data_IF_047747467634
#
_entry.id   IF_047747467634
#
_cell.length_a   1.000
_cell.length_b   1.000
_cell.length_c   1.000
_cell.angle_alpha   90.00
_cell.angle_beta   90.00
_cell.angle_gamma   90.00
#
_symmetry.space_group_name_H-M   'P 1'
#
loop_
_entity.id
_entity.type
_entity.pdbx_description
1 polymer ?
#
# COMPACT_ATOMS: atom_id res chain seq x y z
N UNK A 1 -5.22 3.07 26.86
CA UNK A 1 -6.80 3.44 26.54
C UNK A 1 -6.14 5.24 26.11
N UNK A 2 -5.28 5.65 24.90
CA UNK A 2 -5.02 6.85 24.54
C UNK A 2 -6.35 7.50 24.15
N UNK A 3 -6.33 8.79 24.57
CA UNK A 3 -7.23 9.73 24.83
C UNK A 3 -7.89 9.69 23.47
N UNK A 4 -8.99 9.51 22.26
CA UNK A 4 -8.97 9.46 21.02
C UNK A 4 -9.08 11.01 20.55
N UNK A 5 -7.92 11.65 19.96
CA UNK A 5 -8.37 13.09 19.80
C UNK A 5 -9.80 13.51 18.46
N UNK A 6 -10.11 13.93 18.91
CA UNK A 6 -11.20 14.40 18.49
C UNK A 6 -11.03 15.39 17.32
N UNK A 7 -11.54 15.84 16.28
CA UNK A 7 -11.23 16.63 15.38
C UNK A 7 -11.90 17.67 16.11
N UNK A 8 -11.61 19.60 15.77
CA UNK A 8 -11.98 20.38 16.01
C UNK A 8 -13.78 20.44 16.00
N UNK A 9 -14.38 20.19 14.53
CA UNK A 9 -15.22 19.93 14.48
C UNK A 9 -16.39 19.16 14.82
N UNK A 10 -16.12 18.38 15.30
CA UNK A 10 -16.41 16.60 16.29
C UNK A 10 -16.50 17.68 17.45
N UNK A 11 -16.03 18.42 18.41
CA UNK A 11 -15.70 19.13 19.44
C UNK A 11 -17.17 19.83 19.44
N UNK A 12 -17.10 20.69 18.01
CA UNK A 12 -18.48 21.36 18.08
C UNK A 12 -19.51 20.86 18.05
N UNK A 13 -19.56 19.77 17.13
CA UNK A 13 -20.74 19.07 17.11
C UNK A 13 -21.26 18.22 18.03
N UNK A 14 -20.39 18.01 19.50
CA UNK A 14 -20.86 17.45 20.44
C UNK A 14 -21.19 18.32 21.49
N UNK A 15 -20.88 19.37 21.47
CA UNK A 15 -21.14 20.55 22.02
C UNK A 15 -22.84 20.96 21.81
N UNK A 16 -23.01 21.29 20.50
CA UNK A 16 -24.29 21.61 20.53
C UNK A 16 -25.15 20.57 20.46
N UNK A 17 -25.00 19.25 19.95
CA UNK A 17 -25.53 17.89 20.86
C UNK A 17 -26.21 18.11 22.07
N UNK A 18 -25.32 18.63 23.18
CA UNK A 18 -25.21 19.08 24.53
C UNK A 18 -26.73 19.96 24.87
N UNK A 19 -26.83 21.16 23.79
CA UNK A 19 -27.70 21.92 24.26
C UNK A 19 -29.10 21.41 23.63
N UNK A 20 -29.13 20.41 22.78
CA UNK A 20 -30.57 19.94 21.78
C UNK A 20 -31.21 18.54 22.21
N UNK A 21 -30.43 18.12 23.54
CA UNK A 21 -30.74 16.62 24.38
C UNK A 21 -30.26 15.83 24.00
N UNK A 22 -30.30 14.86 24.79
CA UNK A 22 -29.68 13.29 24.83
C UNK A 22 -29.86 12.69 23.75
N UNK A 23 -31.15 12.65 22.75
CA UNK A 23 -31.50 11.66 21.65
C UNK A 23 -30.76 12.19 20.41
N UNK A 24 -30.53 13.56 20.42
CA UNK A 24 -29.45 14.23 19.08
C UNK A 24 -27.98 13.62 19.01
N UNK A 25 -27.78 13.22 20.39
CA UNK A 25 -26.48 12.76 20.60
C UNK A 25 -25.83 11.29 19.94
N UNK A 26 -26.91 10.78 20.35
CA UNK A 26 -26.84 9.55 20.02
C UNK A 26 -26.89 9.17 18.74
N UNK A 27 -27.00 10.00 17.62
CA UNK A 27 -27.43 10.12 16.29
C UNK A 27 -25.93 10.62 15.82
N UNK A 28 -25.62 11.93 16.29
CA UNK A 28 -24.26 12.61 16.21
C UNK A 28 -23.24 11.45 16.17
N UNK A 29 -22.97 11.05 17.95
CA UNK A 29 -22.19 10.17 17.88
C UNK A 29 -22.14 9.18 16.89
N UNK A 30 -23.08 8.29 15.83
CA UNK A 30 -22.75 7.72 15.38
C UNK A 30 -22.51 7.97 13.83
N UNK A 31 -23.22 8.77 13.30
CA UNK A 31 -22.28 9.68 12.49
C UNK A 31 -20.87 10.28 12.39
N UNK A 32 -20.02 10.10 13.54
CA UNK A 32 -19.11 10.74 13.61
C UNK A 32 -17.85 9.17 13.43
N UNK A 33 -18.36 8.27 13.73
CA UNK A 33 -18.25 7.00 13.78
C UNK A 33 -18.24 6.37 13.03
N UNK A 34 -19.45 6.47 11.92
CA UNK A 34 -19.27 6.21 10.49
C UNK A 34 -18.28 6.91 9.41
N UNK A 35 -18.09 8.13 9.54
CA UNK A 35 -16.88 9.56 9.17
C UNK A 35 -15.81 8.83 8.83
N UNK A 36 -15.45 8.41 10.36
CA UNK A 36 -14.11 7.79 11.01
C UNK A 36 -13.85 6.18 10.07
N UNK A 37 -14.75 5.69 9.93
CA UNK A 37 -14.55 4.11 9.40
C UNK A 37 -14.42 4.18 8.02
N UNK A 38 -14.82 5.59 7.37
CA UNK A 38 -14.66 6.09 5.83
C UNK A 38 -13.91 6.36 5.73
N UNK A 39 -13.24 7.24 6.48
CA UNK A 39 -11.33 7.76 6.51
C UNK A 39 -10.68 7.05 6.45
N UNK A 40 -10.66 5.79 7.87
CA UNK A 40 -10.06 4.74 7.97
C UNK A 40 -10.46 3.81 6.26
N UNK A 41 -9.47 4.53 4.95
CA UNK A 41 -9.32 3.56 3.91
C UNK A 41 -8.94 2.44 3.76
N UNK A 42 -10.01 1.63 4.48
CA UNK A 42 -10.14 0.08 4.57
C UNK A 42 -9.52 -0.70 2.52
N UNK A 43 -8.82 -0.93 2.65
CA UNK A 43 -8.25 -1.34 1.11
C UNK A 43 -8.37 -3.01 1.47
N UNK A 44 -9.56 -3.36 0.84
CA UNK A 44 -9.71 -5.21 0.98
C UNK A 44 -8.61 -5.62 0.53
N UNK A 45 -7.76 -6.45 1.08
CA UNK A 45 -6.02 -6.92 0.91
C UNK A 45 -6.66 -8.54 0.82
N UNK A 46 -6.68 -9.15 -0.85
CA UNK A 46 -6.84 -10.35 -1.44
C UNK A 46 -5.30 -11.16 -1.33
N UNK A 47 -5.58 -11.61 -0.03
CA UNK A 47 -4.99 -12.87 0.32
C UNK A 47 -4.60 -14.00 -0.49
N UNK A 48 -5.41 -14.38 -1.36
CA UNK A 48 -5.20 -15.16 -2.50
C UNK A 48 -4.23 -14.86 -3.32
N UNK A 49 -4.14 -13.63 -3.74
CA UNK A 49 -3.11 -13.11 -4.54
C UNK A 49 -1.98 -12.62 -4.12
N UNK A 50 -0.91 -13.16 -3.03
CA UNK A 50 0.35 -12.22 -2.88
C UNK A 50 1.54 -12.34 -3.39
N UNK A 51 0.35 -11.23 -4.74
CA UNK A 51 1.80 -10.52 -5.11
C UNK A 51 2.13 -9.80 -4.92
N UNK A 52 3.39 -9.48 -3.74
CA UNK A 52 4.00 -8.13 -3.39
C UNK A 52 4.32 -7.46 -4.33
N UNK A 53 4.12 -7.38 -5.54
CA UNK A 53 4.76 -6.70 -6.80
C UNK A 53 4.19 -6.26 -7.95
N UNK A 54 3.62 -5.18 -7.93
CA UNK A 54 2.85 -5.58 -9.73
C UNK A 54 3.48 -5.75 -10.69
N UNK A 55 2.49 -6.24 -11.74
CA UNK A 55 2.82 -6.78 -12.88
C UNK A 55 3.89 -6.13 -13.50
N UNK A 56 3.72 -4.57 -13.77
CA UNK A 56 5.20 -4.03 -14.03
C UNK A 56 6.37 -3.69 -12.95
N UNK A 57 6.21 -3.91 -12.36
CA UNK A 57 7.35 -4.15 -11.03
C UNK A 57 8.15 -5.74 -11.60
N UNK A 58 7.46 -6.47 -11.72
CA UNK A 58 8.26 -7.63 -12.35
C UNK A 58 8.45 -7.45 -13.50
N UNK A 59 7.89 -7.02 -14.66
CA UNK A 59 8.28 -6.42 -16.55
C UNK A 59 9.76 -5.88 -16.17
N UNK A 60 9.89 -4.85 -14.99
CA UNK A 60 11.11 -4.29 -15.06
C UNK A 60 12.18 -4.97 -14.57
N UNK A 61 11.71 -5.99 -13.15
CA UNK A 61 12.83 -6.79 -13.11
C UNK A 61 13.19 -7.82 -14.26
N UNK A 62 12.33 -8.01 -14.91
CA UNK A 62 13.08 -9.25 -15.83
C UNK A 62 13.73 -8.32 -16.78
N UNK A 63 13.32 -6.93 -17.53
CA UNK A 63 14.14 -6.00 -18.65
C UNK A 63 15.69 -6.04 -17.45
N UNK A 64 15.72 -5.67 -16.22
CA UNK A 64 17.14 -5.52 -15.21
C UNK A 64 17.98 -6.69 -15.11
N UNK A 65 17.52 -8.03 -14.90
CA UNK A 65 17.77 -9.54 -15.48
C UNK A 65 18.27 -9.53 -16.62
N UNK A 66 17.72 -8.97 -17.60
CA UNK A 66 17.63 -9.70 -19.23
C UNK A 66 19.40 -8.55 -19.62
N UNK A 67 19.30 -7.39 -19.09
CA UNK A 67 20.36 -6.25 -18.85
C UNK A 67 21.70 -6.85 -18.49
N UNK A 68 21.53 -7.47 -17.09
CA UNK A 68 22.33 -7.85 -16.65
C UNK A 68 22.78 -9.04 -17.42
N UNK A 69 22.35 -10.39 -17.34
CA UNK A 69 22.73 -11.19 -17.91
C UNK A 69 23.41 -11.34 -19.66
N UNK A 70 23.35 -9.93 -20.14
CA UNK A 70 24.07 -9.74 -21.68
C UNK A 70 25.47 -9.40 -21.14
N UNK A 71 25.21 -8.07 -20.19
CA UNK A 71 26.78 -7.57 -19.95
C UNK A 71 27.51 -8.92 -18.98
N UNK A 72 26.83 -9.53 -18.37
CA UNK A 72 27.56 -10.53 -17.68
C UNK A 72 28.10 -11.48 -18.90
N UNK A 73 27.55 -11.53 -19.73
CA UNK A 73 28.46 -13.26 -20.65
C UNK A 73 29.22 -12.01 -21.25
N UNK A 74 29.16 -10.64 -21.74
CA UNK A 74 30.28 -10.31 -22.65
C UNK A 74 31.18 -10.33 -21.60
N UNK A 75 31.51 -9.74 -20.66
CA UNK A 75 32.38 -9.25 -19.69
C UNK A 75 32.93 -10.58 -19.08
N UNK A 76 32.25 -11.50 -19.03
CA UNK A 76 32.87 -13.04 -18.48
C UNK A 76 33.70 -13.90 -19.72
N UNK A 77 33.23 -13.59 -20.64
CA UNK A 77 33.73 -13.88 -22.50
C UNK A 77 34.57 -13.19 -22.42
N UNK A 78 34.67 -11.89 -22.42
CA UNK A 78 36.42 -10.83 -22.42
C UNK A 78 37.18 -11.91 -21.40
N UNK A 79 37.33 -12.02 -19.95
CA UNK A 79 37.62 -12.34 -19.05
C UNK A 79 38.61 -13.30 -19.12
N UNK A 80 37.52 -14.78 -19.54
CA UNK A 80 38.17 -16.19 -19.41
C UNK A 80 38.88 -16.09 -20.79
N UNK A 81 38.82 -15.63 -21.99
CA UNK A 81 38.50 -15.40 -23.29
C UNK A 81 38.31 -17.04 -24.05
N UNK A 82 36.72 -16.97 -23.38
CA UNK A 82 36.28 -18.26 -23.89
C UNK A 82 34.51 -17.90 -24.44
N UNK A 83 33.84 -18.87 -25.07
CA UNK A 83 32.49 -18.08 -25.73
C UNK A 83 31.92 -18.71 -24.08
N UNK A 84 31.31 -17.79 -23.76
CA UNK A 84 30.28 -17.63 -22.86
C UNK A 84 28.73 -17.44 -23.20
N UNK A 85 27.88 -18.10 -23.01
CA UNK A 85 26.15 -17.78 -22.97
C UNK A 85 25.44 -17.91 -21.69
N UNK A 86 25.11 -16.71 -21.64
CA UNK A 86 23.80 -16.30 -20.37
C UNK A 86 22.90 -15.99 -20.76
N UNK A 87 21.86 -16.93 -20.02
CA UNK A 87 20.23 -16.78 -20.43
C UNK A 87 19.59 -16.93 -19.07
N UNK A 88 18.41 -15.50 -18.90
CA UNK A 88 17.56 -15.50 -18.08
C UNK A 88 16.74 -16.52 -18.16
N UNK A 89 16.34 -17.03 -17.18
CA UNK A 89 15.25 -18.34 -16.91
C UNK A 89 14.28 -17.74 -16.18
N UNK A 90 14.34 -17.08 -14.88
CA UNK A 90 13.00 -16.97 -13.93
C UNK A 90 13.68 -15.55 -13.49
N UNK A 91 12.67 -14.74 -13.43
CA UNK A 91 12.72 -14.05 -12.07
C UNK A 91 11.76 -14.01 -10.80
#
# INVERSE_FOLDING_TARGET
MGKEILSQEEIDALLKTLTEGEEAAKTVKQEIEKERVSERRIKVYDFRRPERFSKDQIRTFHMIFSAFSRLASSSLAAFLRSRVQINLLSV
#
